data_IF_059567597995
#
_entry.id   IF_059567597995
#
_cell.length_a   1.000
_cell.length_b   1.000
_cell.length_c   1.000
_cell.angle_alpha   90.00
_cell.angle_beta   90.00
_cell.angle_gamma   90.00
#
_symmetry.space_group_name_H-M   'P 1'
#
loop_
_entity.id
_entity.type
_entity.pdbx_description
1 polymer ?
#
# COMPACT_ATOMS: atom_id res chain seq x y z
N UNK A 1 12.68 -13.77 14.58
CA UNK A 1 13.75 -12.99 13.51
C UNK A 1 14.00 -11.78 14.37
N UNK A 2 15.16 -11.59 14.75
CA UNK A 2 15.48 -9.90 15.12
C UNK A 2 15.66 -9.47 14.42
N UNK A 3 15.55 -7.99 13.92
CA UNK A 3 15.58 -6.82 13.29
C UNK A 3 16.49 -7.15 12.26
N UNK A 4 17.61 -7.62 12.48
CA UNK A 4 19.07 -7.66 11.91
C UNK A 4 19.31 -8.70 10.92
N UNK A 5 18.50 -9.67 11.26
CA UNK A 5 18.41 -11.26 10.51
C UNK A 5 17.45 -10.76 9.02
N UNK A 6 16.36 -10.03 9.38
CA UNK A 6 15.62 -9.37 8.29
C UNK A 6 16.35 -8.40 7.43
N UNK A 7 17.22 -6.90 7.81
CA UNK A 7 17.76 -6.19 7.29
C UNK A 7 19.10 -7.50 6.19
N UNK A 8 19.41 -8.51 6.98
CA UNK A 8 20.66 -9.25 6.00
C UNK A 8 19.60 -10.21 4.82
N UNK A 9 18.60 -10.55 5.42
CA UNK A 9 17.83 -11.17 4.64
C UNK A 9 17.56 -10.07 3.01
N UNK A 10 17.58 -8.89 3.31
CA UNK A 10 16.51 -7.73 2.33
C UNK A 10 17.89 -7.67 1.41
N UNK A 11 19.13 -7.40 1.91
CA UNK A 11 20.26 -7.34 1.24
C UNK A 11 20.71 -8.22 0.39
N UNK A 12 20.78 -9.56 0.67
CA UNK A 12 20.82 -10.70 0.19
C UNK A 12 19.87 -11.09 -0.89
N UNK A 13 18.61 -11.54 -0.57
CA UNK A 13 17.40 -12.47 -1.36
C UNK A 13 16.88 -11.43 -3.03
N UNK A 14 17.28 -12.49 -3.71
CA UNK A 14 17.25 -11.87 -4.97
C UNK A 14 15.67 -11.75 -5.08
N UNK A 15 15.09 -11.70 -4.27
CA UNK A 15 13.73 -11.30 -4.16
C UNK A 15 13.41 -9.49 -3.93
N UNK A 16 14.52 -8.96 -3.74
CA UNK A 16 14.78 -7.48 -3.54
C UNK A 16 15.08 -7.23 -4.48
N UNK A 17 14.98 -5.49 -5.11
CA UNK A 17 15.21 -5.30 -6.63
C UNK A 17 17.09 -5.02 -6.16
N UNK A 18 17.62 -4.32 -7.15
CA UNK A 18 18.92 -4.38 -7.25
C UNK A 18 18.66 -2.57 -6.24
N UNK A 19 17.87 -1.87 -6.31
CA UNK A 19 18.00 -0.26 -6.12
C UNK A 19 18.16 -0.56 -4.55
N UNK A 20 17.06 -0.97 -4.16
CA UNK A 20 16.43 -1.65 -2.81
C UNK A 20 18.00 -2.18 -1.48
N UNK A 21 18.46 -3.08 -2.63
CA UNK A 21 19.66 -3.73 -1.91
C UNK A 21 20.82 -3.10 -1.62
N UNK A 22 21.04 -2.07 -2.87
CA UNK A 22 21.91 -0.99 -2.89
C UNK A 22 21.93 0.21 -1.64
N UNK A 23 20.42 0.50 -1.78
CA UNK A 23 19.97 1.43 -0.28
C UNK A 23 20.08 1.40 0.85
N UNK A 24 19.80 -0.17 1.32
CA UNK A 24 20.12 -0.78 2.06
C UNK A 24 21.91 -1.05 3.00
N UNK A 25 22.81 -1.68 1.68
CA UNK A 25 24.24 -1.63 1.66
C UNK A 25 24.81 -0.42 2.44
N UNK A 26 24.06 0.72 1.51
CA UNK A 26 24.48 1.92 2.13
C UNK A 26 24.52 2.06 3.58
N UNK A 27 23.62 1.54 4.28
CA UNK A 27 23.08 1.49 5.88
C UNK A 27 23.88 1.39 6.67
N UNK A 28 25.17 0.13 6.06
CA UNK A 28 26.03 -0.73 6.67
C UNK A 28 26.52 0.43 8.29
N UNK A 29 26.82 0.16 9.23
CA UNK A 29 27.53 0.88 10.56
C UNK A 29 26.53 1.49 11.17
N UNK A 30 25.40 1.35 10.40
CA UNK A 30 23.85 2.75 11.37
C UNK A 30 23.29 1.60 11.71
N UNK A 31 23.18 1.10 12.79
CA UNK A 31 22.49 0.01 13.64
C UNK A 31 21.06 1.05 13.85
N UNK A 32 21.36 1.88 14.44
CA UNK A 32 20.26 3.12 14.37
C UNK A 32 19.25 2.81 13.45
N UNK A 33 19.41 3.15 12.25
CA UNK A 33 18.92 3.42 11.28
C UNK A 33 18.26 2.12 10.62
N UNK A 34 19.35 1.05 11.00
CA UNK A 34 19.11 0.04 10.26
C UNK A 34 17.65 -1.02 11.24
N UNK A 35 17.64 -0.63 12.62
CA UNK A 35 16.80 -0.85 13.62
C UNK A 35 15.39 0.19 13.70
N UNK A 36 15.03 0.28 13.00
CA UNK A 36 14.43 2.00 12.94
C UNK A 36 13.46 1.40 11.84
N UNK A 37 14.31 0.71 10.53
CA UNK A 37 13.77 0.40 9.30
C UNK A 37 12.98 -1.48 9.44
N UNK A 38 13.94 -1.95 10.63
CA UNK A 38 13.28 -3.54 10.92
C UNK A 38 12.52 -3.60 12.03
N UNK A 39 12.50 -2.96 12.87
CA UNK A 39 12.06 -3.45 14.16
C UNK A 39 10.71 -3.91 14.53
N UNK A 40 9.73 -3.21 13.43
CA UNK A 40 8.51 -3.91 13.36
C UNK A 40 8.34 -4.33 11.77
N UNK A 41 6.75 -4.20 11.90
CA UNK A 41 5.96 -4.28 9.95
C UNK A 41 5.34 -2.82 10.38
N UNK A 42 5.20 -2.05 8.88
CA UNK A 42 4.38 -0.78 8.99
C UNK A 42 3.21 -1.47 8.90
N UNK A 43 2.39 -0.96 10.19
CA UNK A 43 1.19 -1.13 10.15
C UNK A 43 -0.17 -0.35 10.03
N UNK A 44 -1.54 -1.07 9.57
CA UNK A 44 -2.42 -0.14 9.27
C UNK A 44 -3.15 0.69 11.05
N UNK A 45 -2.77 1.80 10.31
CA UNK A 45 -3.98 2.96 11.82
C UNK A 45 -5.29 2.94 11.25
N UNK A 46 -5.89 4.11 11.88
CA UNK A 46 -7.54 4.57 11.71
C UNK A 46 -7.19 4.82 10.31
N UNK A 47 -6.23 5.65 9.95
CA UNK A 47 -6.62 6.19 8.51
C UNK A 47 -5.40 5.91 7.10
N UNK A 48 -5.28 3.47 7.52
CA UNK A 48 -4.49 3.19 6.47
C UNK A 48 -2.95 3.02 6.52
N UNK A 49 -2.24 2.72 6.08
CA UNK A 49 -0.99 2.16 6.15
C UNK A 49 -0.16 3.65 5.90
N UNK A 50 0.57 4.12 6.55
CA UNK A 50 1.40 5.41 6.14
C UNK A 50 2.79 5.28 7.14
N UNK A 51 3.99 5.26 6.10
CA UNK A 51 5.17 4.96 6.33
C UNK A 51 6.38 6.46 5.64
N UNK A 52 7.20 6.30 5.94
CA UNK A 52 8.45 7.05 5.49
C UNK A 52 8.68 6.52 4.19
N UNK A 53 9.16 6.64 3.24
CA UNK A 53 9.49 6.06 1.65
C UNK A 53 10.83 5.68 2.13
N UNK A 54 11.12 4.57 1.45
CA UNK A 54 12.50 3.96 1.57
C UNK A 54 12.35 2.09 1.88
N UNK A 55 13.28 1.60 1.56
CA UNK A 55 13.64 0.33 1.66
C UNK A 55 13.53 0.06 3.29
N UNK A 56 12.72 -1.22 3.80
CA UNK A 56 12.71 -1.57 5.02
C UNK A 56 11.37 -2.19 5.17
N UNK A 57 11.29 -2.71 6.61
CA UNK A 57 9.46 -3.12 6.90
C UNK A 57 8.60 -2.24 7.94
N UNK A 58 9.23 -1.12 8.40
CA UNK A 58 9.03 0.02 8.69
C UNK A 58 8.89 0.92 7.68
N UNK A 59 8.70 0.94 6.36
CA UNK A 59 8.84 1.87 5.50
C UNK A 59 7.31 1.83 4.60
N UNK A 60 7.04 2.70 4.03
CA UNK A 60 6.69 2.80 2.36
C UNK A 60 7.39 2.66 1.26
N UNK A 61 7.41 1.18 0.28
CA UNK A 61 8.08 0.85 -0.48
C UNK A 61 6.92 -0.33 -1.21
N UNK A 62 7.29 -0.70 -2.28
CA UNK A 62 6.71 -2.17 -3.10
C UNK A 62 6.17 -2.81 -2.69
N UNK A 63 7.21 -3.41 -1.74
CA UNK A 63 6.69 -4.77 -0.56
C UNK A 63 6.04 -4.72 0.12
N UNK A 64 6.02 -4.11 0.93
CA UNK A 64 4.61 -3.13 1.81
C UNK A 64 3.44 -2.78 1.41
N UNK A 65 3.32 -2.07 0.18
CA UNK A 65 1.96 -2.31 -1.00
C UNK A 65 1.88 -3.57 -1.24
N UNK A 66 2.49 -4.11 -1.84
CA UNK A 66 2.39 -6.07 -2.45
C UNK A 66 1.91 -6.47 -1.40
N UNK A 67 2.26 -6.71 0.21
CA UNK A 67 1.68 -7.15 1.09
C UNK A 67 0.33 -6.86 1.64
N UNK A 68 0.12 -5.34 2.28
CA UNK A 68 -1.16 -4.93 2.11
C UNK A 68 -2.32 -5.24 1.31
N UNK A 69 -1.63 -4.99 -0.30
CA UNK A 69 -2.34 -5.29 -1.39
C UNK A 69 -3.39 -7.41 -1.16
N UNK A 70 -2.19 -8.23 -1.08
CA UNK A 70 -2.56 -9.38 -0.75
C UNK A 70 -3.46 -9.72 0.08
N UNK A 71 -2.89 -8.82 1.31
CA UNK A 71 -4.83 -9.01 2.29
C UNK A 71 -5.43 -8.40 2.23
N UNK A 72 -5.62 -7.43 0.89
CA UNK A 72 -7.01 -7.16 0.66
C UNK A 72 -7.42 -8.07 -0.33
N UNK A 73 -6.54 -8.69 -1.49
CA UNK A 73 -6.85 -10.04 -2.15
C UNK A 73 -7.47 -10.90 -1.68
N UNK A 74 -6.98 -11.19 -0.24
CA UNK A 74 -7.60 -12.69 0.55
C UNK A 74 -8.96 -12.67 0.79
N UNK A 75 -8.68 -11.43 1.18
CA UNK A 75 -10.34 -10.71 1.84
C UNK A 75 -11.45 -10.54 1.07
N UNK A 76 -11.00 -10.00 -0.23
CA UNK A 76 -11.81 -9.81 -1.74
C UNK A 76 -12.23 -11.37 -1.72
N UNK A 77 -11.80 -12.27 -2.35
CA UNK A 77 -11.82 -13.70 -2.26
C UNK A 77 -12.42 -14.31 -1.68
N UNK A 78 -12.10 -13.97 0.20
CA UNK A 78 -13.49 -14.69 0.90
C UNK A 78 -14.94 -14.38 0.92
N UNK A 79 -14.81 -13.48 0.45
CA UNK A 79 -16.60 -12.56 0.37
C UNK A 79 -17.18 -13.05 -1.36
N UNK A 80 -16.27 -13.83 -2.03
CA UNK A 80 -16.85 -14.08 -3.53
C UNK A 80 -16.22 -12.77 -4.17
N UNK A 81 -16.11 -11.74 -3.86
CA UNK A 81 -16.34 -10.22 -4.67
C UNK A 81 -15.09 -9.73 -5.75
N UNK A 82 -14.50 -10.88 -6.57
CA UNK A 82 -13.59 -10.73 -7.62
C UNK A 82 -13.97 -10.10 -8.39
N UNK A 83 -15.12 -10.50 -9.25
CA UNK A 83 -16.01 -10.38 -10.27
C UNK A 83 -16.26 -8.44 -10.11
N UNK A 84 -16.57 -7.76 -9.25
CA UNK A 84 -16.73 -7.05 -8.80
C UNK A 84 -15.84 -5.79 -8.71
N UNK A 85 -14.71 -6.21 -8.73
CA UNK A 85 -13.24 -5.50 -8.69
C UNK A 85 -12.91 -4.44 -7.87
N UNK A 86 -11.95 -4.00 -7.98
CA UNK A 86 -11.17 -2.68 -7.59
C UNK A 86 -10.62 -1.18 -7.96
N UNK A 87 -11.90 -0.28 -7.40
CA UNK A 87 -10.57 1.09 -8.19
C UNK A 87 -9.39 1.64 -7.17
N UNK A 88 -8.77 2.20 -8.22
CA UNK A 88 -7.88 2.61 -7.36
C UNK A 88 -7.48 4.31 -8.43
N UNK A 89 -7.29 5.00 -7.28
CA UNK A 89 -6.67 6.54 -7.06
C UNK A 89 -5.36 6.52 -6.24
N UNK A 90 -4.61 7.60 -6.78
CA UNK A 90 -3.49 8.11 -6.22
C UNK A 90 -3.26 10.06 -6.68
N UNK A 91 -2.52 10.22 -5.78
CA UNK A 91 -2.33 11.58 -5.39
C UNK A 91 -0.74 12.06 -6.29
N UNK A 92 -0.17 13.52 -6.28
CA UNK A 92 1.06 13.84 -6.68
C UNK A 92 1.99 13.53 -5.83
N UNK A 93 2.12 12.67 -4.60
CA UNK A 93 3.27 12.30 -4.21
C UNK A 93 4.43 11.47 -4.73
N UNK A 94 5.57 11.32 -3.94
CA UNK A 94 6.42 10.57 -5.33
C UNK A 94 6.05 9.57 -4.37
N UNK A 95 6.28 8.48 -5.72
CA UNK A 95 6.22 7.45 -5.58
C UNK A 95 4.46 6.55 -6.23
N UNK A 96 3.58 7.45 -5.72
CA UNK A 96 2.10 7.59 -6.03
C UNK A 96 1.52 6.97 -7.30
N UNK A 97 2.32 6.67 -8.30
CA UNK A 97 1.54 6.25 -10.02
C UNK A 97 2.10 4.66 -9.43
N UNK A 98 3.55 4.49 -8.83
CA UNK A 98 4.03 3.09 -8.84
C UNK A 98 3.35 2.66 -8.17
N UNK A 99 3.04 3.24 -6.96
CA UNK A 99 2.73 2.06 -5.76
C UNK A 99 1.46 2.00 -6.25
N UNK A 100 0.42 2.34 -6.89
CA UNK A 100 -0.96 2.42 -7.47
C UNK A 100 -0.89 1.27 -8.98
N UNK A 101 0.42 1.03 -9.54
CA UNK A 101 0.77 0.20 -10.53
C UNK A 101 0.70 -1.08 -9.61
N UNK A 102 1.64 -1.27 -8.68
CA UNK A 102 2.11 -2.12 -8.08
C UNK A 102 0.52 -3.21 -6.90
N UNK A 103 -0.26 -2.37 -6.18
CA UNK A 103 -1.34 -2.77 -6.22
C UNK A 103 -2.59 -3.22 -7.43
N UNK A 104 -2.63 -2.60 -8.73
CA UNK A 104 -2.93 -3.35 -9.59
C UNK A 104 -2.44 -4.53 -9.86
N UNK A 105 -1.44 -4.72 -10.30
CA UNK A 105 -0.59 -5.49 -10.51
C UNK A 105 -0.82 -7.22 -9.51
N UNK A 106 -0.55 -6.78 -7.64
CA UNK A 106 -1.01 -7.81 -7.14
C UNK A 106 -2.63 -8.09 -7.22
N UNK A 107 -3.42 -7.00 -7.09
CA UNK A 107 -4.70 -7.85 -7.38
C UNK A 107 -5.37 -8.52 -9.19
N UNK A 108 -4.63 -8.20 -10.11
CA UNK A 108 -4.80 -8.63 -11.05
C UNK A 108 -4.54 -10.16 -11.09
N UNK A 109 -2.88 -10.57 -10.45
CA UNK A 109 -2.11 -11.76 -10.11
C UNK A 109 -3.27 -12.42 -9.14
N UNK A 110 -4.78 -12.38 -8.76
CA UNK A 110 -5.21 -13.08 -7.66
C UNK A 110 -6.46 -12.94 -8.64
N UNK A 111 -6.43 -12.63 -9.79
CA UNK A 111 -7.62 -12.72 -10.53
C UNK A 111 -9.20 -11.89 -10.33
N UNK A 112 -8.44 -10.46 -9.50
CA UNK A 112 -9.23 -9.64 -9.38
C UNK A 112 -8.92 -8.18 -10.33
N UNK A 113 -10.56 -7.89 -10.63
CA UNK A 113 -10.25 -6.74 -11.76
C UNK A 113 -9.75 -5.32 -11.32
N UNK A 114 -9.27 -4.94 -11.59
CA UNK A 114 -8.68 -3.56 -11.56
C UNK A 114 -9.29 -2.27 -12.37
N UNK A 115 -9.51 -1.19 -11.60
CA UNK A 115 -10.06 0.19 -12.15
C UNK A 115 -8.74 1.43 -11.70
N UNK A 116 -7.76 1.39 -12.55
CA UNK A 116 -7.26 2.29 -12.23
C UNK A 116 -6.96 3.51 -12.99
N UNK A 117 -6.97 5.18 -12.30
CA UNK A 117 -7.13 6.13 -12.83
C UNK A 117 -5.65 6.58 -13.84
N UNK A 118 -6.06 7.12 -14.98
CA UNK A 118 -4.68 7.09 -15.98
C UNK A 118 -3.79 8.38 -14.96
N UNK A 119 -4.57 9.24 -14.20
CA UNK A 119 -4.00 10.44 -13.44
C UNK A 119 -4.31 10.66 -12.11
N UNK A 120 -3.67 11.57 -11.37
CA UNK A 120 -4.33 11.79 -10.12
C UNK A 120 -5.38 12.40 -10.09
N UNK A 121 -6.10 11.51 -8.95
CA UNK A 121 -7.30 11.86 -8.55
C UNK A 121 -7.85 11.64 -7.05
N UNK A 122 -8.51 12.89 -6.86
CA UNK A 122 -9.03 12.96 -5.21
C UNK A 122 -9.39 12.08 -4.62
N UNK A 123 -9.24 11.40 -2.96
CA UNK A 123 -10.25 10.64 -2.27
C UNK A 123 -11.73 10.39 -2.89
N UNK A 124 -12.56 11.72 -2.81
CA UNK A 124 -14.03 11.94 -2.85
C UNK A 124 -14.38 11.09 -4.19
N UNK A 125 -13.55 11.57 -5.25
CA UNK A 125 -13.91 10.73 -6.66
C UNK A 125 -13.61 9.45 -6.66
N UNK A 126 -12.71 8.99 -6.21
CA UNK A 126 -12.65 7.34 -6.04
C UNK A 126 -13.75 6.84 -5.21
N UNK A 127 -14.27 7.44 -3.86
CA UNK A 127 -15.34 7.09 -3.45
C UNK A 127 -16.69 7.07 -4.13
N UNK A 128 -16.65 7.92 -4.95
CA UNK A 128 -18.00 7.95 -6.12
C UNK A 128 -17.60 6.84 -7.35
N UNK A 129 -16.52 6.71 -7.95
CA UNK A 129 -16.08 5.34 -8.64
C UNK A 129 -16.71 4.34 -8.14
N UNK A 130 -16.11 4.19 -6.93
CA UNK A 130 -16.34 2.62 -6.15
C UNK A 130 -18.02 2.31 -6.51
N UNK A 131 -18.79 3.22 -6.30
CA UNK A 131 -20.39 3.21 -6.29
C UNK A 131 -20.72 2.94 -7.54
N UNK A 132 -20.12 3.76 -8.54
CA UNK A 132 -20.88 3.80 -9.91
C UNK A 132 -20.20 2.77 -10.90
N UNK A 133 -18.83 1.88 -10.63
CA UNK A 133 -18.54 1.19 -11.01
C UNK A 133 -19.17 -0.38 -10.61
N UNK A 134 -19.72 -0.39 -9.18
CA UNK A 134 -20.25 -1.44 -8.23
C UNK A 134 -18.93 -2.06 -7.70
N UNK A 135 -17.42 -1.57 -7.73
CA UNK A 135 -16.44 -1.95 -7.52
C UNK A 135 -16.71 -2.48 -5.60
N UNK A 136 -16.08 -3.49 -5.16
CA UNK A 136 -15.99 -4.32 -3.88
C UNK A 136 -15.40 -3.30 -2.70
N UNK A 137 -14.47 -2.53 -3.47
CA UNK A 137 -13.08 -1.84 -2.96
C UNK A 137 -13.00 -0.75 -3.54
N UNK A 138 -11.96 0.30 -2.76
CA UNK A 138 -11.50 1.09 -3.29
C UNK A 138 -9.94 1.62 -2.72
N UNK A 139 -8.88 1.94 -3.41
CA UNK A 139 -7.20 1.94 -2.86
C UNK A 139 -7.33 3.98 -3.20
N UNK A 140 -6.81 4.21 -2.53
CA UNK A 140 -5.86 5.57 -2.57
C UNK A 140 -4.46 5.44 -2.11
N UNK A 141 -3.74 5.98 -3.22
CA UNK A 141 -2.31 6.35 -2.54
C UNK A 141 -2.15 7.53 -2.33
N UNK A 142 -1.59 7.96 -1.00
CA UNK A 142 -1.89 9.13 -0.38
C UNK A 142 -1.36 9.16 1.12
N UNK A 143 -0.80 10.31 1.76
CA UNK A 143 -0.65 10.10 2.61
C UNK A 143 -1.11 11.19 3.76
N UNK A 144 -1.93 11.92 2.74
CA UNK A 144 -2.93 12.95 3.23
C UNK A 144 -1.84 14.58 3.34
N UNK A 145 -1.73 14.77 4.64
CA UNK A 145 -1.10 16.09 5.50
C UNK A 145 0.23 15.46 5.90
N UNK A 146 0.72 13.94 6.02
CA UNK A 146 1.73 14.22 5.88
C UNK A 146 2.91 14.99 5.53
N UNK A 147 4.55 15.00 5.91
CA UNK A 147 5.47 15.55 5.61
C UNK A 147 6.02 14.94 3.95
N UNK A 148 6.20 15.39 3.47
CA UNK A 148 6.33 15.19 1.63
C UNK A 148 7.35 13.93 1.51
N UNK A 149 8.06 13.22 2.32
CA UNK A 149 9.05 11.86 2.67
C UNK A 149 8.05 11.04 2.68
N UNK A 150 7.00 11.07 3.29
CA UNK A 150 5.63 9.88 3.64
C UNK A 150 4.99 9.85 2.55
N UNK A 151 4.65 8.10 1.93
CA UNK A 151 3.18 8.03 0.76
C UNK A 151 2.53 6.95 1.93
N UNK A 152 1.51 6.77 1.60
CA UNK A 152 0.31 5.87 2.53
C UNK A 152 -0.93 4.90 1.32
N UNK A 153 -1.04 3.95 2.00
CA UNK A 153 -2.30 3.30 1.10
C UNK A 153 -3.51 3.14 1.99
N UNK A 154 -4.71 3.58 1.76
CA UNK A 154 -5.83 3.70 2.14
C UNK A 154 -6.38 2.52 1.38
N UNK A 155 -7.40 1.73 2.03
CA UNK A 155 -8.33 0.97 1.69
C UNK A 155 -9.53 1.33 1.93
N UNK A 156 -10.91 2.05 1.28
CA UNK A 156 -12.17 1.29 1.11
C UNK A 156 -12.96 0.12 0.78
N UNK A 157 -13.28 -0.63 1.88
CA UNK A 157 -14.17 -1.13 1.73
C UNK A 157 -15.64 -0.97 1.73
N UNK A 158 -16.42 -1.74 0.50
CA UNK A 158 -17.50 -1.39 0.18
C UNK A 158 -18.60 -2.63 1.19
N UNK A 159 -18.25 -3.29 1.61
CA UNK A 159 -18.57 -4.44 2.46
C UNK A 159 -19.17 -3.80 3.67
N UNK A 160 -20.60 -3.27 3.39
CA UNK A 160 -21.37 -2.80 4.60
C UNK A 160 -20.63 -2.65 5.80
N UNK A 161 -20.85 -1.04 6.21
CA UNK A 161 -20.62 -0.45 6.81
C UNK A 161 -22.05 0.16 6.34
N UNK A 162 -23.14 0.14 7.18
CA UNK A 162 -23.93 1.22 7.11
C UNK A 162 -23.17 2.87 7.14
N UNK A 163 -23.72 4.11 6.35
CA UNK A 163 -22.61 4.81 6.02
C UNK A 163 -23.68 5.46 7.64
N UNK A 164 -22.86 5.35 8.44
CA UNK A 164 -22.70 6.53 9.79
C UNK A 164 -22.87 7.84 9.25
N UNK A 165 -24.10 8.40 8.74
CA UNK A 165 -24.54 9.38 8.48
C UNK A 165 -24.36 10.37 10.08
N UNK A 166 -23.11 11.12 10.36
CA UNK A 166 -23.34 11.61 11.34
C UNK A 166 -24.56 12.82 11.35
N UNK A 167 -26.00 12.39 11.94
CA UNK A 167 -26.56 13.65 12.21
C UNK A 167 -25.89 14.31 12.60
N UNK A 168 -25.95 15.71 12.14
CA UNK A 168 -25.68 17.07 12.57
C UNK A 168 -26.79 17.58 12.97
#
# INVERSE_FOLDING_TARGET
MSYMDTYKKWCTDSYFDEETRKELLALQGNDAEIEDRFYRQLEFGTGGLRGVIGAGTNRMNIYTVRQATQGLANYIISQNGQDKGVAIAYDSRIMSPEFSDEAALCLNANGIKTYRFESLRPTPELSFSVRELGCIAGIVITASHNPREYNGYLSLIHISEPTRQAEI
#
